data_IF_517380426109
#
_entry.id   IF_517380426109
#
_cell.length_a   1.000
_cell.length_b   1.000
_cell.length_c   1.000
_cell.angle_alpha   90.00
_cell.angle_beta   90.00
_cell.angle_gamma   90.00
#
_symmetry.space_group_name_H-M   'P 1'
#
loop_
_entity.id
_entity.type
_entity.pdbx_description
1 polymer ?
#
# COMPACT_ATOMS: atom_id res chain seq x y z
N UNK A 1 -10.47 -21.44 -1.02
CA UNK A 1 -10.53 -20.21 -1.72
C UNK A 1 -9.17 -19.24 -1.50
N UNK A 2 -8.65 -18.32 -2.00
CA UNK A 2 -7.92 -17.72 -2.40
C UNK A 2 -8.02 -16.33 -2.67
N UNK A 3 -9.24 -15.71 -1.87
CA UNK A 3 -9.44 -14.63 -2.00
C UNK A 3 -9.12 -13.67 -0.99
N UNK A 4 -8.53 -12.35 -1.00
CA UNK A 4 -7.87 -11.50 -0.31
C UNK A 4 -9.21 -10.99 1.02
N UNK A 5 -10.25 -11.16 0.70
CA UNK A 5 -11.53 -10.75 1.31
C UNK A 5 -11.61 -11.65 2.99
N UNK A 6 -10.17 -12.91 2.60
CA UNK A 6 -10.35 -13.86 3.92
C UNK A 6 -9.28 -13.53 5.24
N UNK A 7 -8.62 -12.17 4.75
CA UNK A 7 -7.69 -11.30 5.09
C UNK A 7 -8.29 -10.50 6.13
N UNK A 8 -9.49 -10.14 5.77
CA UNK A 8 -10.42 -8.68 6.55
C UNK A 8 -10.08 -7.60 5.92
N UNK A 9 -9.07 -7.39 4.99
CA UNK A 9 -8.32 -6.43 4.57
C UNK A 9 -9.08 -5.43 3.47
N UNK A 10 -9.25 -6.66 2.68
CA UNK A 10 -9.92 -6.40 1.20
C UNK A 10 -11.84 -6.41 1.35
N UNK A 11 -12.36 -4.73 0.90
CA UNK A 11 -13.68 -5.07 1.00
C UNK A 11 -14.16 -4.84 -0.40
N UNK A 12 -15.28 -5.22 -0.76
CA UNK A 12 -16.24 -4.56 -1.80
C UNK A 12 -17.33 -3.27 -1.35
N UNK A 13 -17.34 -2.57 -2.50
CA UNK A 13 -17.70 -1.36 -2.25
C UNK A 13 -18.86 -0.67 -2.97
N UNK A 14 -20.46 -0.53 -3.15
CA UNK A 14 -21.57 -0.23 -4.07
C UNK A 14 -22.14 0.63 -3.84
N UNK A 15 -22.66 1.10 -4.61
CA UNK A 15 -24.23 2.15 -4.11
C UNK A 15 -24.81 1.81 -4.94
N UNK A 16 -26.30 1.70 -4.45
CA UNK A 16 -27.64 1.23 -5.22
C UNK A 16 -27.88 2.09 -6.74
N UNK A 17 -27.85 1.10 -7.98
CA UNK A 17 -27.63 1.51 -8.87
C UNK A 17 -26.33 1.35 -9.20
N UNK A 18 -25.13 1.63 -9.31
CA UNK A 18 -24.15 1.81 -9.44
C UNK A 18 -22.95 0.51 -8.99
N UNK A 19 -23.57 -0.65 -9.10
CA UNK A 19 -22.71 -1.88 -8.88
C UNK A 19 -21.84 -2.34 -10.05
N UNK A 20 -20.49 -3.01 -9.84
CA UNK A 20 -19.22 -3.64 -10.67
C UNK A 20 -18.66 -1.88 -11.44
N UNK A 21 -18.11 -2.44 -12.40
CA UNK A 21 -17.79 -1.14 -13.32
C UNK A 21 -18.51 -0.08 -13.32
N UNK A 22 -19.93 0.01 -13.11
CA UNK A 22 -20.74 1.26 -13.14
C UNK A 22 -20.33 2.02 -11.59
N UNK A 23 -19.56 1.84 -10.51
CA UNK A 23 -19.67 2.26 -9.06
C UNK A 23 -18.97 3.50 -9.28
N UNK A 24 -17.80 3.57 -10.33
CA UNK A 24 -17.04 4.64 -10.49
C UNK A 24 -17.77 6.14 -11.10
N UNK A 25 -19.11 5.60 -11.77
CA UNK A 25 -19.69 6.88 -11.80
C UNK A 25 -20.25 7.51 -11.25
N UNK A 26 -21.21 7.09 -9.80
CA UNK A 26 -21.77 7.33 -8.59
C UNK A 26 -20.11 8.86 -7.98
N UNK A 27 -20.64 9.26 -7.40
CA UNK A 27 -20.06 10.11 -6.59
C UNK A 27 -19.05 9.76 -5.40
N UNK A 28 -20.17 8.46 -4.95
CA UNK A 28 -19.11 7.86 -3.73
C UNK A 28 -17.65 7.38 -4.65
N UNK A 29 -18.40 6.44 -5.84
CA UNK A 29 -17.38 5.88 -6.50
C UNK A 29 -16.06 6.60 -6.92
N UNK A 30 -16.42 7.53 -7.21
CA UNK A 30 -15.67 8.92 -7.65
C UNK A 30 -14.35 9.57 -6.54
N UNK A 31 -15.35 9.43 -5.42
CA UNK A 31 -14.57 9.85 -4.75
C UNK A 31 -13.66 8.65 -3.76
N UNK A 32 -14.14 7.01 -3.46
CA UNK A 32 -13.02 5.83 -3.30
C UNK A 32 -12.46 6.20 -4.17
N UNK A 33 -12.29 6.25 -5.39
CA UNK A 33 -11.36 6.02 -6.31
C UNK A 33 -10.27 7.18 -6.29
N UNK A 34 -10.47 8.38 -6.18
CA UNK A 34 -9.66 9.80 -5.74
C UNK A 34 -8.79 9.67 -4.41
N UNK A 35 -9.54 9.52 -3.18
CA UNK A 35 -9.23 9.77 -1.58
C UNK A 35 -9.29 8.63 -0.87
N UNK A 36 -9.54 7.70 -1.11
CA UNK A 36 -9.23 6.27 -0.28
C UNK A 36 -7.72 6.21 0.32
N UNK A 37 -6.68 6.78 -0.83
CA UNK A 37 -5.30 6.65 -0.13
C UNK A 37 -4.90 7.46 0.89
N UNK A 38 -5.58 8.24 1.16
CA UNK A 38 -5.75 9.08 2.55
C UNK A 38 -5.76 8.27 3.71
N UNK A 39 -6.74 7.53 3.46
CA UNK A 39 -7.47 7.01 5.04
C UNK A 39 -6.55 5.19 4.47
N UNK A 40 -5.82 4.87 4.01
CA UNK A 40 -4.77 3.66 4.19
C UNK A 40 -4.74 3.03 2.80
N UNK A 41 -6.15 3.12 2.17
CA UNK A 41 -6.87 2.33 1.38
C UNK A 41 -6.26 2.51 0.04
N UNK A 42 -6.23 1.52 -1.05
CA UNK A 42 -5.75 1.81 -2.48
C UNK A 42 -7.26 0.57 -3.29
N UNK A 43 -6.95 0.98 -4.24
CA UNK A 43 -8.33 0.47 -5.20
C UNK A 43 -7.33 -1.14 -5.81
N UNK A 44 -7.66 -1.94 -5.51
CA UNK A 44 -6.64 -2.92 -5.18
C UNK A 44 -6.08 -3.62 -6.96
N UNK A 45 -6.93 -3.58 -7.41
CA UNK A 45 -6.98 -3.77 -9.00
C UNK A 45 -7.19 -2.57 -10.11
N UNK A 46 -6.47 -1.71 -10.10
CA UNK A 46 -6.38 -0.70 -10.60
C UNK A 46 -6.32 -0.88 -12.26
N UNK A 47 -7.03 -0.12 -13.03
CA UNK A 47 -7.16 -0.08 -14.46
C UNK A 47 -5.92 -0.62 -15.28
N UNK A 48 -4.81 -0.21 -14.61
CA UNK A 48 -2.91 0.29 -15.45
C UNK A 48 -2.49 -1.10 -14.64
N UNK A 49 -3.65 -1.78 -13.95
CA UNK A 49 -2.52 -2.88 -12.80
C UNK A 49 -2.54 -4.28 -13.48
N UNK A 50 -3.39 -4.63 -14.57
CA UNK A 50 -3.95 -5.89 -15.16
C UNK A 50 -2.81 -7.31 -15.48
N UNK A 51 -1.46 -6.32 -16.04
CA UNK A 51 -0.21 -7.15 -16.21
C UNK A 51 0.57 -8.17 -15.00
N UNK A 52 0.29 -7.05 -13.71
CA UNK A 52 0.68 -7.65 -12.80
C UNK A 52 -0.12 -8.05 -12.02
N UNK A 53 -1.13 -7.86 -11.73
CA UNK A 53 -2.06 -8.59 -10.46
C UNK A 53 -2.64 -9.50 -11.28
N UNK A 54 -3.02 -9.77 -12.49
CA UNK A 54 -4.00 -10.56 -13.95
C UNK A 54 -5.56 -10.91 -13.55
N UNK A 55 -5.50 -9.45 -12.32
CA UNK A 55 -7.19 -9.47 -12.57
C UNK A 55 -7.89 -8.09 -13.23
N UNK A 56 -8.54 -8.13 -13.38
CA UNK A 56 -9.31 -6.46 -14.78
C UNK A 56 -9.27 -5.81 -13.64
N UNK A 57 -10.00 -4.36 -14.22
CA UNK A 57 -10.35 -3.26 -13.25
C UNK A 57 -11.10 -3.68 -12.27
N UNK A 58 -10.96 -3.19 -10.95
CA UNK A 58 -11.88 -3.38 -10.09
C UNK A 58 -12.05 -2.04 -9.40
N UNK A 59 -13.07 -1.19 -9.63
CA UNK A 59 -13.08 0.09 -8.74
C UNK A 59 -13.85 0.11 -7.55
N UNK A 60 -14.27 -0.63 -7.93
CA UNK A 60 -15.21 -1.30 -6.57
C UNK A 60 -14.36 -1.94 -5.17
N UNK A 61 -13.18 -2.81 -5.05
CA UNK A 61 -12.51 -3.83 -4.62
C UNK A 61 -11.20 -2.79 -4.33
N UNK A 62 -11.70 -2.27 -3.11
CA UNK A 62 -10.31 -2.29 -1.84
C UNK A 62 -9.87 -2.38 -0.88
N UNK A 63 -8.36 -2.59 -0.57
CA UNK A 63 -7.72 -3.24 0.00
C UNK A 63 -6.83 -2.09 1.33
N UNK A 64 -7.16 -2.16 2.29
CA UNK A 64 -6.24 -1.64 3.49
C UNK A 64 -4.54 -2.02 3.55
N UNK A 65 -3.73 -0.85 3.32
CA UNK A 65 -2.20 -0.98 3.54
C UNK A 65 -1.75 -0.37 4.34
N UNK A 66 -2.43 0.97 5.01
CA UNK A 66 -2.22 1.85 6.09
C UNK A 66 -1.55 3.13 5.35
N UNK A 67 -1.83 4.18 5.84
CA UNK A 67 -1.55 5.62 5.21
C UNK A 67 -0.02 6.07 4.45
N UNK A 68 1.05 5.55 4.77
CA UNK A 68 2.16 6.06 4.23
C UNK A 68 2.46 5.29 2.50
N UNK A 69 1.77 3.96 2.86
CA UNK A 69 1.84 2.67 1.92
C UNK A 69 1.08 3.36 0.78
N UNK A 70 -0.19 3.81 1.15
CA UNK A 70 -1.65 3.82 0.44
C UNK A 70 -1.36 5.22 -0.42
N UNK A 71 -0.43 5.92 0.01
CA UNK A 71 -0.09 7.11 -0.52
C UNK A 71 1.05 6.97 -1.55
N UNK A 72 2.13 6.55 -1.08
CA UNK A 72 3.39 5.66 -1.79
C UNK A 72 2.26 4.72 -3.04
N UNK A 73 1.67 4.29 -2.92
CA UNK A 73 1.15 3.17 -4.32
C UNK A 73 0.33 4.39 -4.94
N UNK A 74 -0.64 4.70 -4.06
CA UNK A 74 -1.13 5.93 -5.32
C UNK A 74 -0.49 7.10 -5.92
N UNK A 75 0.44 7.59 -5.65
CA UNK A 75 0.82 8.69 -5.62
C UNK A 75 1.97 8.47 -7.24
N UNK A 76 2.51 7.24 -7.12
CA UNK A 76 3.77 6.48 -8.26
C UNK A 76 2.58 5.59 -9.21
N UNK A 77 1.63 5.29 -9.09
CA UNK A 77 0.55 4.59 -9.57
C UNK A 77 0.80 3.10 -9.56
N UNK A 78 1.51 2.64 -8.63
CA UNK A 78 1.81 1.21 -8.36
C UNK A 78 0.85 0.63 -8.02
N UNK A 79 0.75 -0.62 -8.60
CA UNK A 79 0.05 -1.98 -7.80
C UNK A 79 0.21 -2.72 -6.50
N UNK A 80 0.10 -3.40 -5.59
CA UNK A 80 0.52 -3.56 -4.09
C UNK A 80 1.70 -4.74 -4.46
N UNK A 81 2.04 -5.61 -5.79
CA UNK A 81 2.81 -6.80 -6.13
C UNK A 81 3.59 -6.05 -6.43
N UNK A 82 3.75 -4.85 -7.19
CA UNK A 82 5.24 -3.95 -7.80
C UNK A 82 5.60 -3.29 -6.53
N UNK A 83 4.67 -2.37 -5.24
CA UNK A 83 5.22 -2.10 -4.53
C UNK A 83 6.12 -3.10 -3.80
N UNK A 84 5.42 -3.74 -3.10
CA UNK A 84 6.06 -5.09 -2.40
C UNK A 84 7.51 -5.42 -2.94
N UNK A 85 7.78 -5.61 -4.64
CA UNK A 85 8.55 -5.92 -4.76
C UNK A 85 9.51 -4.86 -5.16
N UNK A 86 9.25 -3.77 -4.74
CA UNK A 86 10.22 -2.92 -4.84
C UNK A 86 11.13 -2.28 -3.51
N UNK A 87 11.21 -3.19 -2.83
CA UNK A 87 11.81 -3.53 -1.52
C UNK A 87 12.92 -4.61 -2.04
N UNK A 88 14.20 -3.93 -1.81
CA UNK A 88 15.24 -5.11 -1.09
C UNK A 88 15.13 -4.94 -0.16
N UNK A 89 15.30 -6.72 0.23
CA UNK A 89 14.85 -7.26 2.06
C UNK A 89 15.93 -7.16 2.80
N UNK A 90 15.77 -6.30 3.88
CA UNK A 90 16.51 -5.82 5.13
C UNK A 90 17.02 -4.67 5.10
N UNK A 91 16.92 -3.86 3.71
CA UNK A 91 16.70 -2.69 3.34
C UNK A 91 16.03 -1.48 3.92
N UNK A 92 16.38 -0.21 4.42
CA UNK A 92 15.60 0.43 4.75
C UNK A 92 15.23 2.39 3.97
N UNK A 93 14.23 2.46 3.82
CA UNK A 93 13.56 3.25 2.83
C UNK A 93 12.55 4.59 3.80
N UNK A 94 13.06 6.21 3.25
CA UNK A 94 12.25 7.10 4.16
C UNK A 94 11.46 7.58 2.62
N UNK A 95 9.70 7.40 3.02
CA UNK A 95 8.94 8.27 2.54
C UNK A 95 8.10 8.15 3.19
N UNK A 96 6.85 9.44 2.86
CA UNK A 96 6.24 10.20 3.50
C UNK A 96 5.92 10.53 4.79
N UNK A 97 7.45 10.79 5.38
CA UNK A 97 7.59 10.69 7.30
C UNK A 97 7.89 9.66 7.43
N UNK A 98 8.02 8.51 7.09
CA UNK A 98 8.07 7.19 7.95
C UNK A 98 9.36 6.74 7.09
N UNK A 99 9.68 5.77 8.16
CA UNK A 99 10.72 5.00 7.68
C UNK A 99 10.51 3.08 7.21
N UNK A 100 10.29 2.67 6.40
CA UNK A 100 9.75 1.17 5.75
C UNK A 100 11.23 0.62 5.61
N UNK A 101 10.76 -0.89 5.92
CA UNK A 101 11.38 -1.69 5.73
C UNK A 101 10.90 -3.10 5.45
N UNK A 102 11.50 -4.10 4.50
CA UNK A 102 11.08 -5.39 4.34
C UNK A 102 11.46 -6.04 4.62
N UNK A 103 11.78 -6.65 5.68
CA UNK A 103 12.27 -8.04 6.62
C UNK A 103 11.86 -9.43 6.75
N UNK A 104 12.34 -9.91 6.65
CA UNK A 104 12.43 -12.17 6.33
C UNK A 104 11.75 -12.71 7.59
N UNK A 105 10.33 -12.99 7.89
CA UNK A 105 10.48 -13.86 9.11
C UNK A 105 11.00 -14.97 9.23
N UNK A 106 11.41 -15.56 10.53
CA UNK A 106 12.41 -16.34 10.69
C UNK A 106 13.55 -15.33 11.19
N UNK A 107 14.06 -14.27 10.89
CA UNK A 107 15.53 -13.37 11.31
C UNK A 107 14.82 -12.09 12.27
N UNK A 108 16.31 -12.04 12.67
CA UNK A 108 16.24 -10.75 13.58
C UNK A 108 15.79 -9.26 12.69
N UNK A 109 14.58 -8.86 13.38
CA UNK A 109 14.37 -8.19 12.96
C UNK A 109 15.18 -6.63 12.93
N UNK A 110 15.27 -5.95 12.34
CA UNK A 110 16.78 -4.56 12.52
C UNK A 110 15.48 -3.56 12.85
N UNK A 111 15.78 -2.91 13.34
CA UNK A 111 15.01 -1.33 13.80
C UNK A 111 16.05 0.10 13.68
N UNK A 112 15.71 1.09 13.66
CA UNK A 112 16.60 2.02 13.16
C UNK A 112 16.46 2.70 14.47
N UNK A 113 17.86 3.26 15.42
CA UNK A 113 18.41 3.71 16.29
C UNK A 113 17.20 4.32 17.49
N UNK A 114 16.91 5.07 16.69
CA UNK A 114 15.51 6.09 17.27
C UNK A 114 14.15 6.07 16.44
N UNK A 115 13.65 5.67 16.67
CA UNK A 115 12.06 6.01 16.28
C UNK A 115 10.64 6.22 16.64
N UNK A 116 9.48 6.34 16.42
CA UNK A 116 8.46 6.57 17.40
C UNK A 116 7.62 5.08 17.51
N UNK A 117 6.54 5.16 17.10
CA UNK A 117 5.75 4.07 16.92
C UNK A 117 6.11 3.22 15.36
N UNK A 118 6.19 1.86 15.82
CA UNK A 118 6.18 1.03 15.01
C UNK A 118 5.05 0.27 14.41
N UNK A 119 4.59 -0.24 13.60
CA UNK A 119 3.36 -1.14 12.76
C UNK A 119 4.44 -2.20 11.89
N UNK A 120 4.45 -3.70 12.55
CA UNK A 120 4.81 -4.87 12.00
C UNK A 120 3.87 -5.38 10.92
N UNK A 121 3.67 -5.70 10.23
CA UNK A 121 2.55 -6.72 9.43
C UNK A 121 3.14 -7.49 8.44
N UNK A 122 2.53 -8.98 8.35
CA UNK A 122 3.20 -9.40 7.19
C UNK A 122 2.85 -9.13 5.94
N UNK A 123 3.60 -9.42 4.64
CA UNK A 123 3.20 -9.12 3.55
C UNK A 123 2.73 -10.32 2.50
N UNK A 124 2.29 -11.28 3.59
CA UNK A 124 1.82 -12.34 2.93
C UNK A 124 2.87 -13.41 2.47
N UNK A 125 4.18 -12.83 1.36
CA UNK A 125 5.01 -13.36 0.72
C UNK A 125 6.05 -13.53 1.60
N UNK A 126 6.36 -13.97 2.85
CA UNK A 126 7.06 -14.53 3.91
C UNK A 126 7.97 -13.70 4.11
N UNK A 127 7.67 -12.08 4.29
CA UNK A 127 8.28 -10.98 4.88
C UNK A 127 7.57 -10.08 5.66
N UNK A 128 8.03 -9.31 6.95
CA UNK A 128 7.57 -8.39 7.55
C UNK A 128 7.23 -7.00 6.97
N UNK A 129 6.23 -6.43 6.49
CA UNK A 129 6.78 -4.90 6.28
C UNK A 129 6.37 -4.24 7.71
N UNK A 130 7.59 -3.75 8.16
CA UNK A 130 7.97 -2.34 8.79
C UNK A 130 7.56 -1.29 8.93
N UNK A 131 6.58 -0.35 9.45
CA UNK A 131 7.04 1.04 9.25
C UNK A 131 6.73 1.78 10.75
N UNK A 132 7.79 2.86 10.41
CA UNK A 132 8.14 3.59 11.89
C UNK A 132 8.01 4.68 11.68
N UNK A 133 7.07 5.66 12.50
CA UNK A 133 7.69 7.01 12.12
C UNK A 133 8.65 7.79 12.03
N UNK A 134 9.23 8.31 11.51
CA UNK A 134 10.26 9.03 11.23
C UNK A 134 10.52 11.07 12.39
N UNK A 135 10.94 10.61 13.03
CA UNK A 135 10.76 11.87 13.77
C UNK A 135 11.72 13.07 13.36
N UNK A 136 12.25 13.07 12.41
CA UNK A 136 13.06 14.42 11.20
C UNK A 136 12.47 13.61 10.06
N UNK A 137 11.03 15.01 10.00
CA UNK A 137 10.56 15.01 8.65
C UNK A 137 12.08 14.76 7.36
N UNK A 138 12.08 14.01 6.88
CA UNK A 138 12.85 13.23 5.38
C UNK A 138 12.41 14.60 4.11
N UNK A 139 12.34 15.44 3.41
CA UNK A 139 11.82 15.89 2.40
C UNK A 139 12.25 14.51 1.30
N UNK A 140 11.00 14.62 0.39
CA UNK A 140 11.13 13.71 -0.63
C UNK A 140 11.78 14.25 -1.68
N UNK A 141 12.92 13.31 -2.28
CA UNK A 141 13.75 13.32 -3.19
C UNK A 141 13.02 13.30 -4.16
N UNK A 142 12.75 14.47 -5.16
CA UNK A 142 12.07 14.25 -6.19
C UNK A 142 12.63 13.16 -7.42
N UNK A 143 11.84 12.28 -7.76
CA UNK A 143 12.37 11.31 -9.30
C UNK A 143 12.66 10.04 -8.24
N UNK A 144 12.64 9.66 -7.31
CA UNK A 144 12.71 8.13 -6.58
C UNK A 144 11.29 7.60 -5.81
N UNK A 145 11.11 6.55 -6.23
CA UNK A 145 9.68 5.95 -5.46
C UNK A 145 10.64 6.18 -3.86
N UNK A 146 10.96 5.58 -3.58
CA UNK A 146 12.07 5.13 -2.64
C UNK A 146 13.34 5.57 -2.12
N UNK A 147 13.98 6.49 -1.26
CA UNK A 147 15.25 6.57 -1.22
C UNK A 147 15.55 5.37 0.23
N UNK A 148 16.70 4.53 -0.08
CA UNK A 148 17.85 4.51 0.88
C UNK A 148 18.25 5.06 2.09
N UNK A 149 18.01 4.51 3.41
CA UNK A 149 18.75 5.53 4.36
C UNK A 149 20.12 4.79 4.74
N UNK A 150 20.72 5.88 4.65
CA UNK A 150 21.92 5.36 5.14
C UNK A 150 22.44 5.46 6.62
#
# INVERSE_FOLDING_TARGET
GASEHQTGLGLDVYVKNFAGEGFVKSPAGQFVNSESWKYGFIIRYPSYGKSSTGIKFEPWHIRYVGKPHAAIIYNDRLTLEKYIDSFETGEWYSAEGYLISRQEIGESVTMPKAFGSAVISPDNTGCYMITVRNRKSAKRKQGGFLCCVE
#
